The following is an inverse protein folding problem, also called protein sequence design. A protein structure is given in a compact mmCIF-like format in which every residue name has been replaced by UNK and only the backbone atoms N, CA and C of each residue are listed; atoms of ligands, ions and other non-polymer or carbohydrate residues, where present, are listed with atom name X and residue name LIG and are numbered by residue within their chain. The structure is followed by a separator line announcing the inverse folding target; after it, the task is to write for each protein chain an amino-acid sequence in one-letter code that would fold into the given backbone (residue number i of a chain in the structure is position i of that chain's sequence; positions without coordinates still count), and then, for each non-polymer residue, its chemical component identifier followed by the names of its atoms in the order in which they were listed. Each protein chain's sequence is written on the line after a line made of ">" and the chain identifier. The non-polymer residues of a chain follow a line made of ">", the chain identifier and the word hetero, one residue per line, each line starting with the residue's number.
data_IF_080284659355
#
_entry.id   IF_080284659355
#
_cell.length_a   1.000
_cell.length_b   1.000
_cell.length_c   1.000
_cell.angle_alpha   90.00
_cell.angle_beta   90.00
_cell.angle_gamma   90.00
#
_symmetry.space_group_name_H-M   'P 1'
#
loop_
_entity.id
_entity.type
_entity.pdbx_description
1 polymer ?
#
# COMPACT_ATOMS: atom_id res chain seq x y z
N UNK A 1 -13.72 18.57 6.28
CA UNK A 1 -14.79 17.57 5.72
C UNK A 1 -14.71 15.94 6.51
N UNK A 2 -15.25 15.35 6.87
CA UNK A 2 -15.78 14.25 7.50
C UNK A 2 -15.41 13.36 6.06
N UNK A 3 -14.08 12.51 6.61
CA UNK A 3 -14.07 11.39 5.83
C UNK A 3 -15.40 10.08 5.98
N UNK A 4 -15.71 9.92 4.78
CA UNK A 4 -17.11 8.52 5.35
C UNK A 4 -16.23 7.03 5.34
N UNK A 5 -16.80 6.59 7.00
CA UNK A 5 -15.99 5.27 7.48
C UNK A 5 -16.28 4.37 5.79
N UNK A 6 -17.15 4.09 5.52
CA UNK A 6 -17.76 3.55 4.04
C UNK A 6 -16.40 3.85 2.98
N UNK A 7 -15.80 5.38 2.65
CA UNK A 7 -15.11 5.38 1.60
C UNK A 7 -13.53 4.84 2.35
N UNK A 8 -13.06 4.60 3.45
CA UNK A 8 -12.20 4.56 4.01
C UNK A 8 -11.81 2.76 4.06
N UNK A 9 -13.07 2.17 4.38
CA UNK A 9 -13.19 0.70 4.04
C UNK A 9 -13.24 0.37 2.86
N UNK A 10 -13.93 0.88 1.53
CA UNK A 10 -13.53 0.71 0.30
C UNK A 10 -11.71 1.09 -0.46
N UNK A 11 -11.36 2.26 0.49
CA UNK A 11 -9.78 2.64 -0.18
C UNK A 11 -8.73 1.19 0.35
N UNK A 12 -9.20 0.78 1.78
CA UNK A 12 -8.39 -0.14 2.16
C UNK A 12 -8.68 -1.48 1.99
N UNK A 13 -10.05 -1.99 1.31
CA UNK A 13 -10.45 -3.09 0.78
C UNK A 13 -9.31 -3.24 -0.63
N UNK A 14 -9.21 -1.82 -1.32
CA UNK A 14 -8.26 -1.97 -2.55
C UNK A 14 -7.07 -2.30 -2.75
N UNK A 15 -6.25 -1.67 -1.55
CA UNK A 15 -5.08 -1.88 -0.82
C UNK A 15 -5.01 -3.43 -0.39
N UNK A 16 -5.45 -3.84 0.22
CA UNK A 16 -5.31 -5.47 0.41
C UNK A 16 -5.11 -6.52 -0.69
N UNK A 17 -6.10 -6.15 -1.50
CA UNK A 17 -5.71 -6.66 -2.97
C UNK A 17 -4.81 -6.30 -3.94
N UNK A 18 -4.08 -5.27 -3.75
CA UNK A 18 -3.15 -4.58 -3.99
C UNK A 18 -1.87 -5.02 -3.41
N UNK A 19 -1.60 -5.38 -1.95
CA UNK A 19 -0.53 -6.10 -1.10
C UNK A 19 -1.10 -7.78 -1.80
N UNK A 20 -1.78 -8.20 -1.93
CA UNK A 20 -1.64 -9.72 -2.80
C UNK A 20 -1.15 -9.62 -3.71
N UNK A 21 -1.31 -8.67 -4.91
CA UNK A 21 -0.64 -8.46 -6.34
C UNK A 21 1.09 -8.42 -6.27
N UNK A 22 1.21 -7.43 -5.13
CA UNK A 22 2.31 -7.26 -4.62
C UNK A 22 3.50 -8.48 -4.22
N UNK A 23 3.07 -8.74 -3.52
CA UNK A 23 3.71 -10.54 -2.88
C UNK A 23 3.71 -11.46 -3.81
N UNK A 24 2.76 -11.95 -4.77
CA UNK A 24 3.09 -12.39 -6.26
C UNK A 24 3.99 -11.66 -6.56
N UNK A 25 4.48 -9.85 -7.31
CA UNK A 25 4.95 -9.65 -8.04
C UNK A 25 6.38 -10.18 -7.50
N UNK A 26 6.64 -9.87 -6.48
CA UNK A 26 8.01 -10.17 -5.92
C UNK A 26 8.61 -11.47 -5.57
N UNK A 27 7.50 -12.59 -5.84
CA UNK A 27 7.89 -13.96 -6.03
C UNK A 27 8.72 -14.02 -7.74
N UNK A 28 8.29 -13.10 -8.42
CA UNK A 28 8.54 -13.08 -9.94
C UNK A 28 9.63 -12.13 -10.26
N UNK A 29 10.13 -10.96 -9.52
CA UNK A 29 10.85 -10.57 -9.59
C UNK A 29 10.33 -9.10 -10.66
N UNK A 30 9.19 -9.17 -10.50
CA UNK A 30 8.25 -7.96 -10.94
C UNK A 30 8.65 -6.65 -10.27
N UNK A 31 9.29 -5.51 -10.66
CA UNK A 31 9.60 -4.31 -10.30
C UNK A 31 8.81 -3.44 -10.98
N UNK A 32 8.75 -3.72 -12.16
CA UNK A 32 7.64 -2.50 -12.70
C UNK A 32 6.15 -2.46 -11.88
N UNK A 33 5.32 -4.14 -11.85
CA UNK A 33 4.08 -3.69 -10.99
C UNK A 33 4.48 -2.63 -9.42
N UNK A 34 5.35 -2.94 -9.25
CA UNK A 34 6.20 -2.82 -7.63
C UNK A 34 5.64 -0.80 -7.59
N UNK A 35 6.56 -0.51 -8.59
CA UNK A 35 6.71 0.70 -8.80
C UNK A 35 5.54 1.60 -9.53
N UNK A 36 4.38 0.64 -10.22
CA UNK A 36 2.97 1.53 -10.51
C UNK A 36 2.15 1.86 -9.44
N UNK A 37 2.18 0.45 -8.57
CA UNK A 37 1.42 0.38 -6.84
C UNK A 37 2.32 1.92 -6.23
N UNK A 38 3.38 1.97 -5.61
CA UNK A 38 3.84 2.73 -5.08
C UNK A 38 3.68 4.05 -6.14
N UNK A 39 3.49 4.62 -7.13
CA UNK A 39 3.11 5.79 -7.89
C UNK A 39 1.72 6.00 -7.13
N UNK A 40 0.84 4.80 -7.13
CA UNK A 40 -0.86 5.05 -6.60
C UNK A 40 -0.90 5.42 -5.08
N UNK A 41 -0.35 4.35 -4.31
CA UNK A 41 -0.06 4.56 -2.87
C UNK A 41 0.26 6.36 -2.70
N UNK A 42 1.27 6.73 -3.03
CA UNK A 42 1.74 7.99 -2.82
C UNK A 42 0.56 9.33 -2.92
N UNK A 43 -0.13 9.11 -4.13
CA UNK A 43 -0.83 10.37 -4.72
C UNK A 43 -2.42 9.96 -4.19
N UNK A 44 -2.95 8.72 -3.17
CA UNK A 44 -4.27 8.43 -2.56
C UNK A 44 -4.72 8.38 -1.51
N UNK A 45 -3.62 8.11 -0.50
CA UNK A 45 -3.17 7.21 0.87
C UNK A 45 -4.09 9.05 1.71
N UNK A 46 -3.40 10.27 1.60
CA UNK A 46 -4.15 11.40 2.29
C UNK A 46 -5.31 11.62 2.04
N UNK A 47 -5.65 11.07 1.15
CA UNK A 47 -7.29 11.44 0.67
C UNK A 47 -8.25 10.96 1.14
N UNK A 48 -7.58 9.77 1.62
CA UNK A 48 -8.73 8.81 2.74
C UNK A 48 -8.32 8.54 4.44
N UNK A 49 -7.35 9.53 4.67
CA UNK A 49 -7.00 9.75 6.20
C UNK A 49 -5.98 9.07 6.36
N UNK A 50 -4.92 8.25 5.55
CA UNK A 50 -4.25 7.29 5.62
C UNK A 50 -2.53 7.87 4.82
N UNK A 51 -2.02 9.20 5.22
CA UNK A 51 -0.95 9.98 5.13
C UNK A 51 0.51 8.64 5.17
N UNK A 52 0.35 7.95 6.23
CA UNK A 52 1.49 7.02 6.42
C UNK A 52 1.58 6.09 5.44
N UNK A 53 0.08 5.82 4.41
CA UNK A 53 0.39 4.64 3.43
C UNK A 53 0.57 5.77 1.89
N UNK A 54 0.15 6.78 1.77
CA UNK A 54 1.19 7.82 0.85
C UNK A 54 2.77 7.45 0.91
N UNK A 55 2.99 7.78 2.07
CA UNK A 55 4.53 7.63 2.61
C UNK A 55 4.93 6.50 2.40
N UNK A 56 4.75 5.26 2.80
CA UNK A 56 4.98 3.95 2.06
C UNK A 56 4.84 3.64 0.74
N UNK A 57 3.82 4.71 -0.13
CA UNK A 57 3.60 4.56 -1.58
C UNK A 57 5.05 4.91 -2.07
N UNK A 58 5.91 6.26 -1.74
CA UNK A 58 7.01 6.59 -1.85
C UNK A 58 8.31 5.85 -1.61
N UNK A 59 8.40 5.23 -0.46
CA UNK A 59 9.29 3.91 -0.19
C UNK A 59 9.16 3.10 -1.46
N UNK A 60 7.42 2.73 -1.52
CA UNK A 60 7.60 1.37 -2.37
C UNK A 60 8.57 1.89 -4.16
N UNK A 61 7.80 3.09 -4.45
CA UNK A 61 8.20 3.50 -5.79
C UNK A 61 9.61 3.52 -5.82
N UNK A 62 10.64 3.69 -4.95
CA UNK A 62 11.90 4.24 -4.88
C UNK A 62 12.20 2.84 -4.97
N UNK A 63 12.22 1.85 -3.78
CA UNK A 63 12.80 0.63 -4.01
C UNK A 63 12.16 -0.42 -5.30
N UNK A 64 11.24 0.08 -5.33
CA UNK A 64 11.07 -0.53 -7.47
C UNK A 64 12.27 -0.29 -7.92
N UNK A 65 12.19 1.42 -8.55
CA UNK A 65 13.48 2.05 -9.48
C UNK A 65 14.51 1.46 -8.74
N UNK A 66 15.31 1.45 -8.00
CA UNK A 66 16.71 0.41 -7.23
C UNK A 66 16.77 -0.85 -7.62
N UNK A 67 15.52 -1.78 -7.85
CA UNK A 67 14.79 -3.18 -7.42
C UNK A 67 15.87 -3.76 -6.14
N UNK A 68 15.45 -2.96 -5.31
CA UNK A 68 15.87 -3.20 -3.91
C UNK A 68 14.45 -4.24 -3.27
N UNK A 69 14.98 -5.94 -3.75
CA UNK A 69 13.89 -6.87 -3.15
C UNK A 69 14.10 -6.78 -1.85
N UNK A 70 14.92 -6.95 -1.01
CA UNK A 70 14.81 -6.82 0.78
C UNK A 70 13.68 -5.34 1.25
N UNK A 71 14.15 -4.70 0.90
CA UNK A 71 13.47 -3.46 1.35
C UNK A 71 11.80 -3.01 0.26
N UNK A 72 11.58 -3.98 -1.07
CA UNK A 72 10.36 -3.89 -1.41
C UNK A 72 9.39 -5.19 0.11
N UNK A 73 10.36 -6.35 0.30
CA UNK A 73 9.53 -7.36 1.19
C UNK A 73 9.50 -6.74 2.21
N UNK A 74 10.16 -5.46 3.26
CA UNK A 74 9.76 -5.34 4.08
C UNK A 74 8.44 -3.99 4.14
N UNK A 75 8.61 -3.24 2.67
CA UNK A 75 7.20 -2.43 2.41
C UNK A 75 6.41 -3.07 2.32
N UNK A 76 6.37 -4.05 1.68
CA UNK A 76 4.97 -4.91 1.29
C UNK A 76 4.52 -5.29 2.50
N UNK A 77 4.85 -5.85 3.75
CA UNK A 77 5.02 -6.12 5.07
C UNK A 77 4.15 -5.22 5.91
N UNK A 78 5.02 -3.91 5.71
CA UNK A 78 4.55 -3.27 6.49
C UNK A 78 3.01 -2.61 6.28
N UNK A 79 2.55 -2.31 4.80
CA UNK A 79 1.42 -2.44 4.39
C UNK A 79 0.89 -2.90 4.67
N UNK A 80 1.36 -4.54 4.43
CA UNK A 80 0.13 -5.13 5.09
C UNK A 80 -0.54 -5.34 6.48
N UNK A 81 0.35 -5.22 7.33
CA UNK A 81 0.13 -5.05 8.66
C UNK A 81 -0.86 -3.97 8.81
N UNK A 82 -0.34 -2.83 8.43
CA UNK A 82 -0.80 -1.21 8.57
C UNK A 82 -2.68 -1.76 7.77
N UNK A 83 -3.11 -1.74 6.78
CA UNK A 83 -4.32 -2.45 6.09
C UNK A 83 -4.85 -2.99 6.99
N UNK A 84 -4.35 -4.58 7.22
CA UNK A 84 -5.07 -5.03 8.38
C UNK A 84 -5.73 -4.35 9.58
N UNK A 85 -4.74 -3.47 10.08
CA UNK A 85 -5.09 -3.10 11.25
C UNK A 85 -6.00 -2.01 11.14
N UNK A 86 -6.23 -1.09 10.23
CA UNK A 86 -7.07 0.01 9.71
C UNK A 86 -8.32 -0.26 9.59
N UNK A 87 -8.30 -1.90 8.78
CA UNK A 87 -10.10 -2.28 8.37
C UNK A 87 -10.17 -2.96 10.05
N UNK A 88 -9.60 -3.36 11.03
CA UNK A 88 -9.99 -3.80 12.18
C UNK A 88 -10.54 -2.96 13.04
N UNK A 89 -9.96 -1.67 12.93
CA UNK A 89 -10.47 -0.27 13.73
C UNK A 89 -11.19 0.53 13.37
N UNK A 90 -11.85 0.54 11.86
CA UNK A 90 -12.51 1.42 11.14
C UNK A 90 -14.17 0.36 11.88
N UNK A 91 -14.28 -0.84 11.76
CA UNK A 91 -15.05 -1.65 12.10
C UNK A 91 -15.61 -2.27 13.52
N UNK A 92 -14.85 -1.56 14.14
CA UNK A 92 -14.78 -1.63 15.79
C UNK A 92 -15.78 -0.76 16.00
#
# INVERSE_FOLDING_TARGET
>A
MEIMKDQQIVYLSRRQAEVAQLKESLAKDDFEFSQVVGHRLKGHGETFGFPQISALGVSLETAAKDRNMEKLKEIVKTLDDMVEENIRLINA
#
